data_IF_283016643941
#
_entry.id   IF_283016643941
#
_cell.length_a   1.000
_cell.length_b   1.000
_cell.length_c   1.000
_cell.angle_alpha   90.00
_cell.angle_beta   90.00
_cell.angle_gamma   90.00
#
_symmetry.space_group_name_H-M   'P 1'
#
loop_
_entity.id
_entity.type
_entity.pdbx_description
1 polymer ?
#
# COMPACT_ATOMS: atom_id res chain seq x y z
N UNK A 1 -45.41 0.00 42.94
CA UNK A 1 -44.45 -1.26 42.65
C UNK A 1 -44.06 -0.99 41.48
N UNK A 2 -42.78 -0.49 41.85
CA UNK A 2 -41.76 -0.43 40.41
C UNK A 2 -40.74 -1.71 40.69
N UNK A 3 -40.79 -2.65 39.33
CA UNK A 3 -39.12 -3.38 39.17
C UNK A 3 -38.60 -2.47 38.17
N UNK A 4 -37.63 -3.06 38.60
CA UNK A 4 -35.89 -2.21 38.20
C UNK A 4 -36.01 -3.42 36.88
N UNK A 5 -36.03 -2.86 35.15
CA UNK A 5 -35.45 -3.75 34.50
C UNK A 5 -34.99 -3.16 34.14
N UNK A 6 -33.04 -3.72 35.12
CA UNK A 6 -31.39 -3.46 33.99
C UNK A 6 -31.09 -3.81 32.41
N UNK A 7 -30.67 -3.30 31.61
CA UNK A 7 -31.14 -3.12 30.04
C UNK A 7 -29.52 -4.55 30.07
N UNK A 8 -29.65 -5.54 29.18
CA UNK A 8 -28.61 -6.45 28.87
C UNK A 8 -27.36 -6.17 28.30
N UNK A 9 -27.33 -4.29 28.02
CA UNK A 9 -25.90 -3.55 27.27
C UNK A 9 -25.40 -3.65 28.50
N UNK A 10 -25.17 -3.41 29.77
CA UNK A 10 -24.08 -3.28 30.53
C UNK A 10 -23.42 -4.31 30.91
N UNK A 11 -23.62 -5.93 30.97
CA UNK A 11 -22.88 -6.93 31.20
C UNK A 11 -22.20 -7.21 29.85
N UNK A 12 -22.46 -7.34 28.42
CA UNK A 12 -21.63 -7.33 27.43
C UNK A 12 -20.47 -6.35 27.10
N UNK A 13 -20.59 -5.44 27.80
CA UNK A 13 -19.14 -4.54 27.27
C UNK A 13 -17.98 -4.74 28.50
N UNK A 14 -18.04 -5.63 29.40
CA UNK A 14 -17.12 -6.23 29.99
C UNK A 14 -16.27 -7.58 29.62
N UNK A 15 -17.44 -8.71 29.12
CA UNK A 15 -17.31 -9.92 28.59
C UNK A 15 -16.36 -9.25 27.05
N UNK A 16 -16.72 -8.36 26.61
CA UNK A 16 -16.18 -7.89 24.97
C UNK A 16 -14.39 -7.13 25.57
N UNK A 17 -14.19 -6.61 26.66
CA UNK A 17 -13.12 -5.71 26.56
C UNK A 17 -11.74 -7.14 26.84
N UNK A 18 -12.09 -8.43 27.37
CA UNK A 18 -11.06 -9.33 27.22
C UNK A 18 -10.79 -10.11 26.22
N UNK A 19 -11.88 -10.33 25.68
CA UNK A 19 -11.45 -10.88 24.13
C UNK A 19 -11.06 -10.01 23.18
N UNK A 20 -10.99 -8.63 23.46
CA UNK A 20 -10.43 -7.46 22.70
C UNK A 20 -8.96 -7.55 22.85
N UNK A 21 -8.82 -7.19 24.43
CA UNK A 21 -7.37 -7.48 25.02
C UNK A 21 -6.71 -8.68 24.36
N UNK A 22 -6.99 -9.77 24.64
CA UNK A 22 -6.76 -10.77 24.32
C UNK A 22 -6.09 -11.09 22.76
N UNK A 23 -6.95 -10.11 21.76
CA UNK A 23 -7.17 -10.30 20.31
C UNK A 23 -5.95 -9.15 19.73
N UNK A 24 -5.97 -8.22 21.28
CA UNK A 24 -4.70 -7.13 20.60
C UNK A 24 -3.05 -8.11 20.68
N UNK A 25 -3.25 -8.69 21.76
CA UNK A 25 -2.16 -8.63 22.36
C UNK A 25 -1.67 -10.26 21.40
N UNK A 26 -2.31 -11.25 21.37
CA UNK A 26 -2.56 -12.08 20.06
C UNK A 26 -1.87 -11.36 18.48
N UNK A 27 -2.71 -10.16 18.14
CA UNK A 27 -2.33 -9.19 16.94
C UNK A 27 -0.77 -8.78 17.19
N UNK A 28 -0.34 -8.11 18.49
CA UNK A 28 1.05 -7.67 18.56
C UNK A 28 1.84 -8.85 18.14
N UNK A 29 2.04 -9.81 19.39
CA UNK A 29 2.52 -11.26 19.38
C UNK A 29 2.85 -11.51 17.90
N UNK A 30 1.75 -11.75 16.97
CA UNK A 30 1.84 -12.14 15.60
C UNK A 30 3.13 -11.34 15.01
N UNK A 31 2.70 -10.15 14.87
CA UNK A 31 3.52 -8.88 13.94
C UNK A 31 4.31 -8.85 14.72
N UNK A 32 5.00 -9.11 15.86
CA UNK A 32 5.85 -9.24 16.69
C UNK A 32 7.24 -10.32 15.78
N UNK A 33 6.42 -11.88 15.55
CA UNK A 33 6.82 -12.71 15.07
C UNK A 33 7.03 -12.85 13.78
N UNK A 34 6.57 -12.36 13.21
CA UNK A 34 6.28 -12.08 11.93
C UNK A 34 7.56 -10.99 11.31
N UNK A 35 7.84 -9.99 11.92
CA UNK A 35 8.83 -8.78 12.14
C UNK A 35 10.03 -8.93 12.12
N UNK A 36 10.39 -9.82 13.38
CA UNK A 36 11.61 -10.26 13.84
C UNK A 36 12.33 -11.87 14.15
N UNK A 37 11.33 -12.87 13.61
CA UNK A 37 11.26 -14.06 13.73
C UNK A 37 11.55 -14.67 12.54
N UNK A 38 10.61 -14.44 12.04
CA UNK A 38 10.69 -14.99 10.32
C UNK A 38 11.74 -14.66 9.33
N UNK A 39 12.50 -15.05 9.01
CA UNK A 39 14.24 -14.51 8.34
C UNK A 39 13.68 -14.46 6.97
N UNK A 40 14.55 -13.27 6.51
CA UNK A 40 14.92 -12.80 5.36
C UNK A 40 14.17 -13.38 4.14
N UNK A 41 13.39 -12.28 3.63
CA UNK A 41 13.61 -12.46 1.78
C UNK A 41 14.79 -12.52 1.17
N UNK A 42 15.57 -13.25 1.16
CA UNK A 42 16.90 -12.94 0.42
C UNK A 42 16.38 -12.37 -1.34
N UNK A 43 16.08 -11.22 -1.09
CA UNK A 43 16.36 -10.62 -2.82
C UNK A 43 17.46 -10.19 -3.66
N UNK A 44 17.28 -10.90 -4.60
CA UNK A 44 18.92 -10.35 -5.63
C UNK A 44 19.02 -9.03 -5.84
N UNK A 45 20.59 -9.25 -5.60
CA UNK A 45 21.04 -7.43 -5.72
C UNK A 45 20.89 -6.51 -6.63
N UNK A 46 19.96 -5.81 -6.94
CA UNK A 46 19.79 -4.76 -7.87
C UNK A 46 20.57 -3.91 -7.64
N UNK A 47 21.20 -3.28 -8.62
CA UNK A 47 22.38 -2.24 -9.36
C UNK A 47 22.08 -0.87 -9.86
N UNK A 48 20.81 -0.27 -9.90
CA UNK A 48 19.90 0.43 -10.64
C UNK A 48 19.84 1.87 -10.20
N UNK A 49 20.34 2.10 -8.41
CA UNK A 49 20.00 3.72 -8.16
C UNK A 49 20.78 4.73 -8.88
N UNK A 50 21.95 3.89 -9.05
CA UNK A 50 22.90 5.23 -9.57
C UNK A 50 22.85 6.01 -10.85
N UNK A 51 21.71 5.40 -11.64
CA UNK A 51 22.17 5.80 -13.01
C UNK A 51 20.83 7.29 -13.54
N UNK A 52 19.71 6.61 -12.20
CA UNK A 52 18.74 7.80 -12.58
C UNK A 52 17.96 8.95 -11.31
N UNK A 53 19.27 9.27 -10.71
CA UNK A 53 19.10 10.50 -9.54
C UNK A 53 20.24 11.07 -9.74
N UNK A 54 20.36 12.56 -10.13
CA UNK A 54 21.27 13.27 -10.51
C UNK A 54 21.47 13.74 -9.10
N UNK A 55 23.15 13.95 -8.70
CA UNK A 55 23.79 14.43 -7.68
C UNK A 55 23.40 15.28 -6.41
N UNK A 56 22.34 16.52 -7.04
CA UNK A 56 22.08 16.92 -5.67
C UNK A 56 20.69 16.17 -5.83
N UNK A 57 19.99 15.88 -5.99
CA UNK A 57 18.97 14.69 -5.86
C UNK A 57 19.06 13.98 -4.77
N UNK A 58 20.72 13.36 -5.30
CA UNK A 58 21.03 11.67 -4.53
C UNK A 58 21.67 12.53 -3.15
N UNK A 59 22.23 13.64 -3.27
CA UNK A 59 22.56 14.40 -1.97
C UNK A 59 21.41 14.52 -0.65
N UNK A 60 20.46 15.39 -1.20
CA UNK A 60 19.43 15.30 -0.69
C UNK A 60 18.61 14.14 -0.13
N UNK A 61 18.68 13.15 -0.90
CA UNK A 61 18.03 11.54 -1.17
C UNK A 61 18.82 11.02 0.35
N UNK A 62 20.59 11.22 0.14
CA UNK A 62 21.18 9.96 1.47
C UNK A 62 21.04 11.84 2.67
N UNK A 63 21.43 12.43 2.85
CA UNK A 63 20.87 13.88 4.00
C UNK A 63 19.46 13.60 4.80
N UNK A 64 18.42 12.75 3.70
CA UNK A 64 16.82 12.44 4.48
C UNK A 64 17.22 11.30 5.16
N UNK A 65 18.01 9.88 4.53
CA UNK A 65 17.96 8.63 5.03
C UNK A 65 18.67 8.45 6.07
N UNK A 66 20.14 9.51 6.62
CA UNK A 66 20.59 9.09 7.63
C UNK A 66 19.94 9.36 9.26
N UNK A 67 19.02 9.87 8.78
CA UNK A 67 18.27 10.08 10.24
C UNK A 67 17.36 8.64 10.72
N UNK A 68 17.20 8.35 9.32
CA UNK A 68 15.97 6.98 9.65
C UNK A 68 16.78 5.93 9.55
N UNK A 69 18.04 5.84 9.18
CA UNK A 69 19.05 5.00 9.23
C UNK A 69 19.31 4.70 10.94
N UNK A 70 19.59 5.73 11.86
CA UNK A 70 20.08 6.29 13.11
C UNK A 70 18.74 5.13 14.04
N UNK A 71 17.71 5.88 13.55
CA UNK A 71 16.15 5.25 13.93
C UNK A 71 16.05 4.15 14.07
N UNK A 72 16.55 3.38 12.91
CA UNK A 72 16.28 1.98 12.47
C UNK A 72 17.58 1.35 13.31
N UNK A 73 18.87 1.44 13.34
CA UNK A 73 19.59 0.95 14.19
C UNK A 73 19.22 0.98 15.89
N UNK A 74 18.89 2.10 16.29
CA UNK A 74 18.48 2.33 17.68
C UNK A 74 17.21 1.08 18.04
N UNK A 75 16.40 0.77 16.55
CA UNK A 75 15.20 -0.07 16.54
C UNK A 75 15.48 -1.62 17.03
N UNK A 76 16.79 -1.68 16.03
CA UNK A 76 17.35 -3.69 15.64
C UNK A 76 17.61 -3.35 17.15
N UNK A 77 18.99 -2.50 17.74
CA UNK A 77 19.58 -2.85 18.66
C UNK A 77 18.63 -3.54 20.03
N UNK A 78 17.45 -2.47 20.02
CA UNK A 78 16.84 -2.70 21.55
C UNK A 78 15.73 -3.45 21.07
N UNK A 79 15.41 -3.84 19.88
CA UNK A 79 14.88 -5.41 19.48
C UNK A 79 15.74 -6.33 19.53
N UNK A 80 17.06 -6.43 19.57
CA UNK A 80 18.40 -7.43 19.44
C UNK A 80 17.94 -7.92 21.23
N UNK A 81 18.35 -6.97 22.31
CA UNK A 81 18.36 -6.96 23.53
C UNK A 81 17.29 -8.00 24.46
N UNK A 82 16.04 -7.35 23.14
CA UNK A 82 14.42 -8.02 23.59
C UNK A 82 14.82 -9.52 23.47
N UNK A 83 15.06 -10.08 21.92
CA UNK A 83 14.92 -11.17 21.94
C UNK A 83 16.19 -12.22 22.53
N UNK A 84 17.48 -11.50 23.03
CA UNK A 84 18.36 -12.60 23.58
C UNK A 84 18.66 -11.71 25.06
N UNK A 85 17.88 -11.18 25.71
CA UNK A 85 18.56 -10.96 27.27
C UNK A 85 16.60 -11.27 27.65
N UNK A 86 15.82 -10.36 27.25
CA UNK A 86 14.67 -10.44 27.91
C UNK A 86 13.22 -11.68 27.99
N UNK A 87 13.69 -11.99 26.66
CA UNK A 87 12.98 -12.73 26.73
C UNK A 87 13.03 -14.58 26.76
N UNK A 88 14.06 -14.93 26.99
CA UNK A 88 15.05 -16.13 27.62
C UNK A 88 14.87 -15.80 28.98
N UNK A 89 14.98 -14.42 29.81
CA UNK A 89 14.92 -14.26 31.14
C UNK A 89 13.83 -14.57 31.64
N UNK A 90 12.70 -13.72 30.68
CA UNK A 90 11.35 -14.23 31.22
C UNK A 90 10.76 -16.07 31.18
N UNK A 91 11.52 -16.46 29.74
CA UNK A 91 11.26 -18.16 30.21
C UNK A 91 12.03 -18.85 31.12
N UNK A 92 13.20 -18.69 31.18
CA UNK A 92 13.91 -18.66 33.00
C UNK A 92 13.13 -18.64 33.95
N UNK A 93 12.56 -17.39 34.28
CA UNK A 93 11.83 -16.99 35.05
C UNK A 93 10.00 -17.72 35.44
N UNK A 94 9.55 -18.49 34.10
CA UNK A 94 8.43 -18.90 33.87
C UNK A 94 8.77 -20.45 34.50
N UNK A 95 9.77 -20.74 33.51
CA UNK A 95 10.43 -22.01 34.64
C UNK A 95 10.33 -22.43 35.95
N UNK A 96 11.46 -21.29 36.73
CA UNK A 96 11.45 -21.14 37.81
C UNK A 96 10.15 -21.37 38.75
N UNK A 97 8.75 -20.43 38.25
CA UNK A 97 7.94 -20.27 39.26
C UNK A 97 7.38 -21.70 39.22
N UNK A 98 6.71 -22.44 37.88
CA UNK A 98 6.54 -23.90 37.86
C UNK A 98 6.91 -24.49 38.51
N UNK A 99 8.12 -24.41 39.03
CA UNK A 99 9.26 -25.67 40.56
C UNK A 99 8.79 -25.15 41.77
N UNK A 100 8.84 -23.74 41.60
CA UNK A 100 8.83 -23.27 43.41
C UNK A 100 6.82 -23.65 43.73
N UNK A 101 5.95 -23.63 42.42
CA UNK A 101 4.69 -23.32 43.31
C UNK A 101 3.95 -25.08 43.07
N UNK A 102 3.63 -25.89 44.04
CA UNK A 102 3.46 -26.91 44.19
C UNK A 102 2.41 -26.87 43.85
N UNK A 103 1.47 -27.77 42.65
CA UNK A 103 0.47 -28.12 42.23
C UNK A 103 -0.96 -28.23 43.07
N UNK A 104 -0.82 -28.63 43.83
CA UNK A 104 -2.31 -28.74 44.84
C UNK A 104 -2.64 -27.70 45.54
N UNK A 105 -2.55 -26.41 45.70
CA UNK A 105 -2.58 -25.07 46.03
C UNK A 105 -3.26 -24.08 45.41
N UNK A 106 -3.29 -24.78 43.45
CA UNK A 106 -3.37 -23.65 42.72
C UNK A 106 -5.17 -23.73 42.25
N UNK A 107 -5.96 -23.18 43.11
CA UNK A 107 -7.06 -23.45 42.44
C UNK A 107 -7.89 -22.15 42.65
N UNK A 108 -7.37 -21.34 43.24
CA UNK A 108 -8.37 -20.35 43.61
C UNK A 108 -7.45 -18.74 42.90
N UNK A 109 -8.04 -18.05 41.99
CA UNK A 109 -7.29 -17.17 41.22
C UNK A 109 -5.90 -16.94 40.90
N UNK A 110 -4.93 -17.80 41.21
CA UNK A 110 -3.34 -17.52 40.78
C UNK A 110 -3.64 -18.76 39.31
N UNK A 111 -4.04 -19.49 39.11
CA UNK A 111 -4.17 -20.62 37.82
C UNK A 111 -4.58 -19.63 36.43
N UNK A 112 -5.45 -18.53 36.84
CA UNK A 112 -5.83 -17.75 35.30
C UNK A 112 -4.81 -16.09 35.41
N UNK A 113 -4.29 -15.68 36.23
CA UNK A 113 -4.00 -14.59 36.80
C UNK A 113 -2.28 -14.91 36.43
N UNK A 114 -1.61 -15.59 36.87
CA UNK A 114 -0.39 -16.06 36.91
C UNK A 114 0.22 -16.27 35.37
N UNK A 115 -0.59 -16.42 34.39
CA UNK A 115 -0.37 -17.03 32.84
C UNK A 115 -0.48 -15.91 32.33
N UNK A 116 -1.47 -15.27 32.32
CA UNK A 116 -2.06 -13.83 32.09
C UNK A 116 -1.04 -13.02 32.41
N UNK A 117 -0.88 -12.65 33.78
CA UNK A 117 0.50 -11.49 34.17
C UNK A 117 1.90 -12.18 33.40
N UNK A 118 2.20 -12.85 32.84
CA UNK A 118 3.46 -13.81 32.34
C UNK A 118 3.32 -13.25 30.74
N UNK A 119 1.83 -13.30 30.49
CA UNK A 119 2.08 -12.61 28.83
C UNK A 119 1.79 -11.40 28.63
N UNK A 120 1.04 -10.82 29.53
CA UNK A 120 1.03 -9.31 29.53
C UNK A 120 2.37 -8.19 30.23
N UNK A 121 2.81 -8.80 30.27
CA UNK A 121 4.22 -8.40 30.92
C UNK A 121 5.17 -8.17 29.84
N UNK A 122 5.64 -9.12 29.06
CA UNK A 122 6.83 -9.12 28.12
C UNK A 122 5.55 -8.17 26.90
N UNK A 123 4.28 -8.79 26.73
CA UNK A 123 3.74 -7.87 25.69
C UNK A 123 3.69 -6.17 26.00
N UNK A 124 3.81 -5.97 27.06
CA UNK A 124 3.90 -4.52 27.65
C UNK A 124 4.87 -3.98 27.54
N UNK A 125 6.35 -4.67 27.74
CA UNK A 125 7.59 -4.18 27.08
C UNK A 125 7.52 -4.21 25.97
N UNK A 126 7.13 -5.11 25.05
CA UNK A 126 7.34 -5.55 23.21
C UNK A 126 6.94 -3.80 22.91
N UNK A 127 5.59 -3.97 23.72
CA UNK A 127 4.87 -2.54 23.16
C UNK A 127 5.81 -1.24 23.21
N UNK A 128 6.03 -0.90 24.48
CA UNK A 128 6.37 0.38 24.82
C UNK A 128 8.19 0.30 24.06
N UNK A 129 8.40 -0.74 24.07
CA UNK A 129 10.10 -0.35 23.20
C UNK A 129 10.04 -0.76 21.82
N UNK A 130 9.37 -1.52 21.38
CA UNK A 130 9.58 -2.43 20.03
C UNK A 130 8.43 -1.43 19.41
N UNK A 131 6.91 -1.55 19.66
CA UNK A 131 6.11 -1.12 18.62
C UNK A 131 6.15 0.40 18.51
N UNK A 132 5.78 1.33 20.05
CA UNK A 132 5.86 2.98 19.61
C UNK A 132 7.15 3.29 19.15
N UNK A 133 8.44 3.16 19.21
CA UNK A 133 9.74 3.02 18.06
C UNK A 133 9.25 2.51 16.59
N UNK A 134 8.78 1.67 15.99
CA UNK A 134 8.32 1.40 15.17
C UNK A 134 7.51 2.29 14.25
N UNK A 135 6.48 2.31 15.01
CA UNK A 135 5.08 3.33 14.80
C UNK A 135 5.82 4.90 14.59
N UNK A 136 7.11 5.48 15.29
CA UNK A 136 7.60 6.57 15.09
C UNK A 136 8.57 6.43 13.41
N UNK A 137 9.06 5.51 13.85
CA UNK A 137 9.98 5.21 12.38
C UNK A 137 9.19 5.26 11.19
N UNK A 138 8.12 4.60 11.08
CA UNK A 138 7.29 4.46 10.19
C UNK A 138 6.51 5.68 9.65
N UNK A 139 6.26 7.03 10.78
CA UNK A 139 5.72 7.63 10.53
C UNK A 139 6.87 9.42 9.98
N UNK A 140 8.11 8.77 10.01
CA UNK A 140 9.28 9.62 10.15
C UNK A 140 9.79 9.45 8.09
N UNK A 141 9.58 7.70 8.29
CA UNK A 141 9.82 7.58 6.67
C UNK A 141 8.67 8.06 5.67
N UNK A 142 7.29 8.09 6.34
CA UNK A 142 6.68 8.78 5.87
C UNK A 142 6.36 10.21 5.19
N UNK A 143 7.14 11.32 6.70
CA UNK A 143 6.84 12.47 6.94
C UNK A 143 8.12 13.33 6.44
N UNK A 144 9.57 12.51 5.99
CA UNK A 144 10.58 12.73 5.82
C UNK A 144 11.16 12.13 4.19
N UNK A 145 11.07 10.64 3.98
CA UNK A 145 11.50 10.05 2.84
C UNK A 145 10.80 10.38 2.38
N UNK A 146 9.22 10.22 1.76
CA UNK A 146 8.20 10.17 0.94
C UNK A 146 8.48 11.58 0.12
N UNK A 147 8.08 12.41 0.89
CA UNK A 147 8.26 13.82 0.50
C UNK A 147 9.62 14.40 -0.49
N UNK A 148 11.04 14.17 0.66
CA UNK A 148 11.90 14.52 -0.51
C UNK A 148 12.22 13.69 -1.19
N UNK A 149 11.43 12.13 -1.75
CA UNK A 149 11.91 11.72 -3.14
C UNK A 149 10.84 12.11 -3.79
N UNK A 150 9.25 12.65 -3.62
CA UNK A 150 8.46 12.79 -4.21
C UNK A 150 8.78 14.15 -5.34
N UNK A 151 10.04 15.30 -4.51
CA UNK A 151 10.58 16.20 -5.16
C UNK A 151 11.47 15.75 -5.77
N UNK A 152 12.31 14.69 -5.44
CA UNK A 152 13.31 14.42 -6.31
C UNK A 152 12.61 14.19 -8.38
N UNK A 153 11.58 13.74 -8.39
CA UNK A 153 10.95 13.78 -9.62
C UNK A 153 10.11 14.68 -10.16
N UNK A 154 9.82 15.18 -9.36
CA UNK A 154 9.25 17.11 -9.76
C UNK A 154 8.40 17.94 -8.87
N UNK A 155 7.40 18.65 -9.31
CA UNK A 155 6.32 19.29 -8.20
C UNK A 155 5.61 18.57 -8.15
N UNK A 156 5.88 17.52 -7.33
CA UNK A 156 5.10 16.33 -6.99
C UNK A 156 4.51 16.54 -5.10
N UNK A 157 3.35 16.68 -4.86
CA UNK A 157 2.65 16.77 -3.58
C UNK A 157 2.58 15.37 -2.99
N UNK A 158 2.71 15.61 -2.01
CA UNK A 158 2.80 13.92 -0.98
C UNK A 158 1.59 14.31 0.16
N UNK A 159 0.37 13.65 0.62
CA UNK A 159 -0.28 13.25 1.50
C UNK A 159 -0.44 11.99 1.65
N UNK A 160 0.51 11.71 3.17
CA UNK A 160 -0.24 10.41 3.44
C UNK A 160 -1.52 9.98 4.48
N UNK A 161 -2.38 10.88 4.55
CA UNK A 161 -4.04 11.02 4.62
C UNK A 161 -4.85 11.47 3.48
N UNK A 162 -4.03 11.58 2.26
CA UNK A 162 -4.81 12.20 1.19
C UNK A 162 -5.50 10.80 0.63
N UNK A 163 -6.81 11.80 -0.41
CA UNK A 163 -7.58 10.49 -1.05
C UNK A 163 -8.14 11.33 -2.12
N UNK A 164 -8.28 10.16 -2.89
CA UNK A 164 -9.35 10.71 -4.05
C UNK A 164 -10.61 10.44 -3.52
N UNK A 165 -11.55 11.84 -3.58
CA UNK A 165 -13.11 11.51 -3.05
C UNK A 165 -13.74 10.71 -3.94
N UNK A 166 -14.55 9.63 -3.35
CA UNK A 166 -15.23 8.63 -3.69
C UNK A 166 -16.18 9.13 -5.08
N UNK A 167 -16.72 10.19 -5.33
CA UNK A 167 -17.72 10.49 -6.28
C UNK A 167 -16.32 10.85 -7.77
N UNK A 168 -15.31 11.12 -7.40
CA UNK A 168 -14.37 11.90 -8.56
C UNK A 168 -14.17 10.01 -9.40
N UNK A 169 -13.73 9.56 -8.98
CA UNK A 169 -13.86 7.71 -9.15
C UNK A 169 -15.04 7.24 -9.84
N UNK A 170 -15.43 6.77 -8.77
CA UNK A 170 -17.67 6.26 -8.76
C UNK A 170 -18.24 6.94 -9.96
N UNK A 171 -18.02 8.37 -9.89
CA UNK A 171 -19.07 8.82 -11.17
C UNK A 171 -18.17 8.44 -13.04
N UNK A 172 -16.68 8.19 -12.65
CA UNK A 172 -16.09 7.80 -13.51
C UNK A 172 -15.95 6.12 -14.04
N UNK A 173 -16.96 5.70 -12.97
CA UNK A 173 -16.88 3.80 -13.34
C UNK A 173 -17.43 4.24 -14.60
N UNK A 174 -18.03 3.18 -15.88
CA UNK A 174 -18.81 2.95 -16.49
C UNK A 174 -20.23 2.92 -16.39
N UNK A 175 -21.36 3.89 -17.00
CA UNK A 175 -22.67 4.04 -16.44
C UNK A 175 -23.51 2.26 -16.74
N UNK A 176 -23.76 1.75 -15.45
CA UNK A 176 -24.27 0.46 -16.39
C UNK A 176 -23.22 -0.53 -15.61
N UNK A 177 -21.68 -0.23 -15.86
CA UNK A 177 -20.74 -1.18 -14.72
C UNK A 177 -20.70 -0.45 -13.75
N UNK A 178 -21.42 -1.31 -12.97
CA UNK A 178 -21.74 -1.96 -11.10
C UNK A 178 -20.11 -2.03 -11.49
N UNK A 179 -19.54 -1.43 -10.00
CA UNK A 179 -17.98 -2.21 -9.66
C UNK A 179 -18.10 -3.87 -9.90
N UNK A 180 -19.12 -4.53 -9.91
CA UNK A 180 -19.45 -5.49 -10.65
C UNK A 180 -19.02 -6.26 -11.79
N UNK A 181 -18.87 -5.27 -12.85
CA UNK A 181 -18.33 -5.33 -13.90
C UNK A 181 -16.69 -5.16 -14.21
N UNK A 182 -16.26 -4.18 -13.28
CA UNK A 182 -14.86 -4.50 -13.00
C UNK A 182 -14.34 -5.85 -12.13
N UNK A 183 -15.56 -6.65 -11.72
CA UNK A 183 -15.19 -7.40 -10.61
C UNK A 183 -15.02 -6.92 -8.83
N UNK A 184 -15.19 -5.78 -8.96
CA UNK A 184 -14.77 -4.85 -7.79
C UNK A 184 -16.70 -4.87 -6.99
N UNK A 185 -16.49 -5.01 -5.84
CA UNK A 185 -17.99 -5.08 -4.88
C UNK A 185 -17.51 -4.12 -4.14
N UNK A 186 -17.64 -2.66 -3.87
CA UNK A 186 -17.05 -1.35 -3.47
C UNK A 186 -18.49 -0.86 -2.53
N UNK A 187 -18.13 -1.47 -1.02
CA UNK A 187 -18.57 -0.64 0.10
C UNK A 187 -18.00 0.29 1.02
N UNK A 188 -17.05 -0.50 1.07
CA UNK A 188 -16.15 0.48 1.99
C UNK A 188 -14.84 1.13 1.34
N UNK A 189 -14.27 2.22 1.61
CA UNK A 189 -13.22 2.16 0.64
C UNK A 189 -12.08 3.35 1.57
N UNK A 190 -11.18 2.43 1.81
CA UNK A 190 -9.42 2.93 2.45
C UNK A 190 -8.52 3.33 1.41
N UNK A 191 -7.76 4.35 1.71
CA UNK A 191 -7.13 5.27 1.04
C UNK A 191 -5.87 5.59 1.95
N UNK A 192 -4.85 5.66 1.39
CA UNK A 192 -3.65 6.32 1.69
C UNK A 192 -2.64 6.39 0.92
N UNK A 193 -1.45 7.51 1.52
CA UNK A 193 -0.32 7.63 0.49
C UNK A 193 -0.90 7.89 -0.81
N UNK A 194 -1.11 9.21 -0.95
CA UNK A 194 -1.81 10.43 -1.55
C UNK A 194 -0.51 11.13 -2.31
N UNK A 195 -0.10 11.16 -3.84
CA UNK A 195 0.79 11.80 -4.40
C UNK A 195 -0.26 12.79 -5.80
N UNK A 196 0.31 13.98 -5.97
CA UNK A 196 -0.58 14.76 -7.08
C UNK A 196 0.89 15.23 -7.89
N UNK A 197 0.25 15.91 -8.82
CA UNK A 197 1.13 16.71 -9.21
C UNK A 197 0.03 17.27 -11.20
N UNK A 198 1.28 17.61 -11.67
CA UNK A 198 1.19 18.19 -13.17
C UNK A 198 2.23 17.77 -13.91
N UNK A 199 2.25 17.24 -14.88
CA UNK A 199 3.14 16.56 -15.73
C UNK A 199 3.09 16.87 -17.43
N UNK A 200 3.77 17.64 -17.88
CA UNK A 200 3.31 18.65 -19.25
C UNK A 200 2.08 18.86 -19.07
N UNK A 201 1.40 19.48 -18.20
CA UNK A 201 0.22 20.15 -18.18
C UNK A 201 -0.92 19.33 -17.91
N UNK A 202 -0.42 17.74 -18.06
CA UNK A 202 -1.53 16.56 -17.22
C UNK A 202 -1.38 16.79 -16.64
N UNK A 203 -2.61 16.56 -15.11
CA UNK A 203 -2.90 17.00 -13.91
C UNK A 203 -3.16 14.90 -13.99
N UNK A 204 -2.26 14.79 -12.75
CA UNK A 204 -2.63 13.33 -12.06
C UNK A 204 -2.15 13.09 -10.65
N UNK A 205 -3.26 12.10 -10.24
CA UNK A 205 -3.61 11.78 -9.31
C UNK A 205 -3.11 10.39 -8.40
N UNK A 206 -2.15 9.98 -7.82
CA UNK A 206 -2.08 8.56 -7.26
C UNK A 206 -2.35 8.13 -6.16
N UNK A 207 -3.06 7.37 -5.64
CA UNK A 207 -3.19 6.77 -4.04
C UNK A 207 -3.53 5.18 -4.01
N UNK A 208 -2.89 4.94 -2.73
CA UNK A 208 -2.94 3.62 -2.85
C UNK A 208 -4.41 3.07 -2.20
N UNK A 209 -5.42 2.21 -2.27
CA UNK A 209 -6.27 2.26 -2.06
C UNK A 209 -6.57 0.60 -1.87
N UNK A 210 -7.58 0.41 -1.06
CA UNK A 210 -7.88 -0.88 -0.57
C UNK A 210 -9.39 -0.74 -0.87
N UNK A 211 -10.21 -1.63 -1.41
CA UNK A 211 -11.50 -1.90 -1.26
C UNK A 211 -12.11 -2.57 -0.92
N UNK A 212 -12.95 -3.14 -0.29
CA UNK A 212 -14.28 -3.60 0.18
C UNK A 212 -15.46 -3.79 -0.02
N UNK A 213 -15.72 -4.62 0.01
CA UNK A 213 -17.26 -5.38 -0.19
C UNK A 213 -17.84 -5.21 1.02
N UNK A 214 -19.40 -5.34 0.78
CA UNK A 214 -20.73 -5.40 2.08
C UNK A 214 -20.40 -6.73 3.20
N UNK A 215 -19.73 -7.60 2.91
CA UNK A 215 -19.08 -8.92 4.05
C UNK A 215 -17.64 -8.35 4.27
N UNK A 216 -17.32 -7.29 4.22
CA UNK A 216 -15.92 -6.82 4.56
C UNK A 216 -14.38 -7.47 3.94
N UNK A 217 -14.97 -8.46 2.94
CA UNK A 217 -13.68 -8.64 2.20
C UNK A 217 -12.69 -7.63 1.13
N UNK A 218 -11.54 -7.75 1.34
CA UNK A 218 -11.08 -7.15 -0.25
C UNK A 218 -11.33 -7.64 -1.64
N UNK A 219 -11.90 -6.70 -2.42
CA UNK A 219 -11.95 -6.99 -3.26
C UNK A 219 -11.32 -6.32 -4.27
N UNK A 220 -10.67 -5.27 -3.61
CA UNK A 220 -8.79 -4.31 -4.66
C UNK A 220 -8.14 -3.91 -3.78
N UNK A 221 -6.88 -4.42 -3.67
CA UNK A 221 -6.00 -3.43 -2.82
C UNK A 221 -4.93 -3.36 -3.57
N UNK A 222 -4.40 -1.95 -4.18
CA UNK A 222 -3.48 -1.80 -5.00
C UNK A 222 -3.46 -0.10 -5.43
N UNK A 223 -3.04 0.49 -6.66
CA UNK A 223 -2.90 1.91 -6.71
C UNK A 223 -3.97 2.03 -7.69
N UNK A 224 -4.82 3.59 -7.63
CA UNK A 224 -5.43 4.03 -8.17
C UNK A 224 -4.54 5.07 -8.75
N UNK A 225 -4.71 5.26 -10.14
CA UNK A 225 -4.24 6.47 -10.78
C UNK A 225 -5.15 6.77 -11.77
N UNK A 226 -5.25 8.28 -11.70
CA UNK A 226 -6.11 8.85 -11.87
C UNK A 226 -5.20 9.74 -12.91
N UNK A 227 -5.80 9.83 -14.15
CA UNK A 227 -4.76 10.94 -15.28
C UNK A 227 -6.18 12.47 -16.06
N UNK A 228 -5.75 12.88 -16.08
CA UNK A 228 -6.88 14.10 -17.10
C UNK A 228 -5.78 14.59 -18.28
N UNK A 229 -6.21 14.04 -19.17
CA UNK A 229 -5.97 13.99 -20.29
C UNK A 229 -5.97 15.72 -21.05
N UNK A 230 -5.18 15.56 -21.91
CA UNK A 230 -5.69 17.01 -22.39
C UNK A 230 -6.98 17.69 -23.82
N UNK A 231 -6.87 16.27 -23.70
CA UNK A 231 -7.71 15.91 -24.94
C UNK A 231 -9.17 15.33 -24.23
N UNK A 232 -10.61 15.13 -24.47
CA UNK A 232 -11.65 14.78 -24.34
C UNK A 232 -11.81 14.08 -25.22
N UNK A 233 -12.45 12.19 -24.92
CA UNK A 233 -12.64 11.16 -26.27
C UNK A 233 -14.00 10.83 -26.23
N UNK A 234 -14.66 10.83 -27.63
CA UNK A 234 -16.00 10.13 -27.35
C UNK A 234 -16.25 8.92 -26.93
N UNK A 235 -17.09 8.33 -26.12
CA UNK A 235 -17.01 6.83 -25.87
C UNK A 235 -16.37 6.74 -24.56
N UNK A 236 -16.76 5.61 -24.37
CA UNK A 236 -16.13 5.05 -23.05
C UNK A 236 -15.05 3.79 -23.29
N UNK A 237 -13.94 3.60 -23.04
CA UNK A 237 -13.25 2.57 -23.04
C UNK A 237 -12.75 1.92 -21.99
N UNK A 238 -13.23 0.62 -21.51
CA UNK A 238 -12.75 -0.35 -20.41
C UNK A 238 -12.06 -1.55 -20.90
N UNK A 239 -10.35 -1.20 -20.13
CA UNK A 239 -9.33 -2.45 -20.34
C UNK A 239 -9.84 -3.49 -19.32
N UNK A 240 -9.76 -4.53 -19.37
CA UNK A 240 -9.98 -5.63 -18.02
C UNK A 240 -9.13 -7.11 -18.51
N UNK A 241 -9.20 -7.89 -17.89
CA UNK A 241 -8.07 -9.49 -18.06
C UNK A 241 -9.76 -10.36 -18.26
N UNK A 242 -10.64 -10.00 -18.01
CA UNK A 242 -11.41 -11.54 -18.15
C UNK A 242 -12.67 -11.22 -18.90
N UNK A 243 -13.32 -10.25 -19.24
CA UNK A 243 -14.88 -10.65 -20.22
C UNK A 243 -15.15 -8.72 -20.40
N UNK A 244 -15.80 -8.78 -21.93
CA UNK A 244 -16.14 -7.58 -22.11
C UNK A 244 -16.87 -7.15 -21.23
N UNK A 245 -17.33 -5.87 -20.97
CA UNK A 245 -18.23 -4.98 -20.02
C UNK A 245 -19.63 -4.93 -20.94
N UNK A 246 -20.70 -5.30 -19.86
CA UNK A 246 -22.13 -5.03 -20.27
C UNK A 246 -22.65 -3.46 -21.32
N UNK A 247 -22.68 -3.52 -22.40
CA UNK A 247 -22.42 -2.25 -22.81
C UNK A 247 -21.38 -1.46 -24.16
N UNK A 248 -20.77 -2.58 -23.79
CA UNK A 248 -20.01 -2.45 -24.42
C UNK A 248 -19.53 -3.15 -25.59
N UNK A 249 -18.68 -3.33 -26.78
CA UNK A 249 -18.45 -3.88 -27.70
C UNK A 249 -16.80 -4.04 -27.59
N UNK A 250 -16.56 -5.59 -27.70
CA UNK A 250 -14.90 -5.83 -27.63
C UNK A 250 -13.90 -4.85 -29.01
N UNK A 251 -13.15 -4.21 -28.56
CA UNK A 251 -12.24 -3.28 -29.84
C UNK A 251 -11.45 -4.29 -30.27
N UNK A 252 -11.48 -4.42 -31.25
CA UNK A 252 -10.03 -5.55 -32.31
C UNK A 252 -8.58 -4.21 -32.19
N UNK A 253 -7.88 -4.52 -31.47
CA UNK A 253 -6.69 -4.25 -31.83
C UNK A 253 -5.45 -5.02 -32.57
N UNK A 254 -4.39 -3.83 -33.00
CA UNK A 254 -3.62 -5.11 -33.18
C UNK A 254 -2.78 -6.22 -32.48
N UNK A 255 -2.67 -7.42 -33.09
CA UNK A 255 -1.93 -8.24 -32.27
C UNK A 255 -0.88 -8.30 -31.51
N UNK A 256 -0.39 -8.93 -30.57
CA UNK A 256 0.92 -8.69 -29.54
C UNK A 256 -0.09 -8.73 -28.36
N UNK A 257 1.76 -8.78 -27.36
CA UNK A 257 1.30 -9.53 -25.85
C UNK A 257 0.35 -8.21 -25.32
N UNK A 258 -0.27 -7.29 -25.36
CA UNK A 258 -0.97 -6.76 -24.76
C UNK A 258 -2.73 -7.32 -25.05
N UNK A 259 -3.12 -7.65 -26.36
CA UNK A 259 -4.27 -7.53 -26.36
C UNK A 259 -4.70 -9.57 -26.18
N UNK A 260 -3.24 -10.26 -25.68
CA UNK A 260 -3.48 -11.44 -25.89
C UNK A 260 -3.47 -11.89 -24.47
N UNK A 261 -3.10 -10.57 -23.31
CA UNK A 261 -3.21 -10.72 -22.19
C UNK A 261 -4.40 -9.38 -21.51
N UNK A 262 -5.01 -8.60 -22.53
CA UNK A 262 -6.07 -7.66 -21.93
C UNK A 262 -7.19 -7.32 -22.86
N UNK A 263 -8.62 -7.46 -22.22
CA UNK A 263 -9.57 -7.47 -23.60
C UNK A 263 -10.19 -5.56 -23.21
N UNK A 264 -9.89 -5.58 -24.58
CA UNK A 264 -10.35 -3.70 -24.18
C UNK A 264 -11.90 -3.34 -25.00
N UNK A 265 -13.17 -2.82 -24.43
CA UNK A 265 -14.44 -2.75 -24.32
C UNK A 265 -14.52 -1.29 -24.79
N UNK A 266 -15.58 -1.04 -25.69
CA UNK A 266 -15.79 0.50 -25.85
C UNK A 266 -17.22 0.56 -26.28
N UNK A 267 -17.63 1.61 -26.20
CA UNK A 267 -18.88 1.95 -27.13
C UNK A 267 -18.55 2.83 -27.83
N UNK A 268 -16.93 3.21 -28.53
CA UNK A 268 -17.08 3.59 -29.84
C UNK A 268 -15.80 3.25 -29.91
N UNK A 269 -15.14 2.06 -30.91
CA UNK A 269 -14.31 1.27 -31.56
C UNK A 269 -13.16 1.93 -32.14
N UNK A 270 -13.39 3.22 -32.94
CA UNK A 270 -12.97 4.28 -33.41
C UNK A 270 -12.25 5.22 -32.02
N UNK A 271 -13.14 5.70 -31.28
CA UNK A 271 -12.61 6.97 -30.61
C UNK A 271 -11.53 5.60 -29.48
N UNK A 272 -11.65 4.56 -29.20
CA UNK A 272 -10.36 3.55 -28.36
C UNK A 272 -9.30 3.09 -29.11
N UNK A 273 -9.42 2.86 -30.65
CA UNK A 273 -8.01 2.77 -31.16
C UNK A 273 -7.51 4.73 -31.25
N UNK A 274 -8.01 5.39 -31.52
CA UNK A 274 -6.98 6.86 -31.49
C UNK A 274 -6.27 6.50 -30.46
N UNK A 275 -6.52 6.17 -28.97
CA UNK A 275 -5.66 6.76 -27.78
C UNK A 275 -4.59 5.39 -27.57
N UNK A 276 -5.55 4.05 -27.81
CA UNK A 276 -4.57 3.07 -27.95
C UNK A 276 -3.85 2.78 -29.08
N UNK A 277 -2.64 3.95 -29.22
CA UNK A 277 -1.41 3.26 -30.08
C UNK A 277 -0.99 2.11 -29.37
N UNK A 278 -0.28 1.71 -30.60
CA UNK A 278 0.69 0.21 -30.34
C UNK A 278 1.76 0.87 -28.84
N UNK A 279 2.30 2.26 -29.05
CA UNK A 279 2.89 2.78 -28.30
C UNK A 279 2.51 3.13 -26.37
N UNK A 280 1.15 3.11 -26.54
CA UNK A 280 0.59 3.00 -25.63
C UNK A 280 0.08 1.72 -24.74
N UNK A 281 -0.40 0.84 -25.66
CA UNK A 281 -0.43 -0.56 -25.43
C UNK A 281 0.58 -1.48 -24.97
N UNK A 282 1.86 -1.01 -25.22
CA UNK A 282 3.08 -1.44 -25.30
C UNK A 282 3.70 -1.05 -23.67
N UNK A 283 3.18 0.22 -23.49
CA UNK A 283 3.49 0.94 -22.23
C UNK A 283 2.52 0.18 -21.07
N UNK A 284 1.35 0.04 -21.26
CA UNK A 284 0.08 -0.62 -20.37
C UNK A 284 0.29 -1.74 -20.09
N UNK A 285 1.29 -2.90 -20.78
CA UNK A 285 1.98 -3.65 -20.94
C UNK A 285 2.69 -4.05 -19.77
N UNK A 286 3.82 -3.00 -20.20
CA UNK A 286 4.93 -2.52 -19.26
C UNK A 286 4.25 -2.75 -17.71
N UNK A 287 3.74 -1.97 -17.34
CA UNK A 287 3.20 -1.43 -16.25
C UNK A 287 2.32 -2.70 -15.87
N UNK A 288 1.66 -3.59 -16.49
CA UNK A 288 1.11 -4.82 -15.80
C UNK A 288 2.13 -6.10 -15.61
N UNK A 289 3.44 -6.00 -16.28
CA UNK A 289 4.23 -6.90 -15.25
C UNK A 289 5.18 -6.69 -14.32
N UNK A 290 5.09 -5.32 -14.14
CA UNK A 290 5.54 -4.82 -12.60
C UNK A 290 4.11 -5.13 -11.52
N UNK A 291 2.96 -5.04 -11.74
CA UNK A 291 1.46 -5.40 -11.15
C UNK A 291 0.88 -6.42 -11.21
N UNK A 292 0.25 -7.00 -10.33
CA UNK A 292 -0.21 -8.58 -10.10
C UNK A 292 -1.65 -8.02 -11.28
N UNK A 293 -2.04 -6.87 -11.67
CA UNK A 293 -3.09 -6.90 -12.04
C UNK A 293 -3.27 -5.64 -13.09
N UNK A 294 -3.83 -5.38 -13.85
CA UNK A 294 -4.29 -3.77 -14.79
C UNK A 294 -5.60 -3.90 -14.92
N UNK A 295 -6.00 -2.68 -14.54
CA UNK A 295 -7.72 -2.74 -15.09
C UNK A 295 -7.55 -1.07 -15.27
N UNK A 296 -8.30 -0.66 -16.24
CA UNK A 296 -8.54 1.32 -17.09
C UNK A 296 -9.68 0.83 -17.72
N UNK A 297 -9.97 2.35 -17.11
CA UNK A 297 -11.09 2.97 -17.32
C UNK A 297 -11.02 4.51 -17.95
N UNK A 298 -11.32 4.70 -19.24
CA UNK A 298 -11.26 5.97 -19.87
C UNK A 298 -12.70 6.27 -20.81
N UNK A 299 -13.15 7.94 -19.67
CA UNK A 299 -14.62 8.23 -20.04
C UNK A 299 -14.17 9.88 -20.67
N UNK A 300 -14.53 10.54 -21.27
CA UNK A 300 -14.07 11.92 -21.79
C UNK A 300 -12.47 12.05 -21.20
N UNK A 301 -12.19 13.48 -21.09
CA UNK A 301 -11.03 13.52 -20.67
C UNK A 301 -10.21 12.68 -19.09
N UNK A 302 -10.41 11.77 -18.94
CA UNK A 302 -10.21 11.35 -17.60
C UNK A 302 -9.85 9.58 -17.93
N UNK A 303 -8.46 9.30 -17.55
CA UNK A 303 -8.66 8.06 -17.53
C UNK A 303 -7.78 7.59 -16.52
N UNK A 304 -8.57 6.64 -15.60
CA UNK A 304 -8.60 5.58 -14.30
C UNK A 304 -7.64 4.53 -14.77
N UNK A 305 -6.42 4.30 -14.43
CA UNK A 305 -6.50 2.66 -14.21
C UNK A 305 -5.96 2.16 -12.46
N UNK A 306 -6.38 1.06 -12.62
CA UNK A 306 -6.41 0.67 -10.91
C UNK A 306 -5.18 -0.85 -11.64
N UNK A 307 -4.08 -0.54 -10.21
CA UNK A 307 -2.76 -1.53 -10.33
C UNK A 307 -2.97 -2.17 -9.24
N UNK A 308 -2.56 -3.86 -9.40
CA UNK A 308 -3.36 -4.94 -8.35
C UNK A 308 -1.90 -4.61 -8.06
N UNK A 309 -1.89 -4.16 -6.42
CA UNK A 309 -0.08 -4.28 -5.62
C UNK A 309 -0.86 -4.12 -4.51
N UNK A 310 -0.49 -5.40 -3.70
CA UNK A 310 -0.72 -5.59 -2.30
C UNK A 310 0.01 -5.03 -0.65
N UNK A 311 1.91 -4.34 -1.86
CA UNK A 311 2.50 -3.88 -0.82
C UNK A 311 3.45 -2.25 -2.01
N UNK A 312 2.41 -1.87 -2.40
CA UNK A 312 3.01 -0.35 -2.68
C UNK A 312 3.44 0.39 -1.35
N UNK A 313 4.79 1.04 -1.55
CA UNK A 313 5.43 2.07 -0.33
C UNK A 313 5.64 0.67 0.97
N UNK A 314 6.00 -0.22 1.04
CA UNK A 314 6.29 -1.05 2.26
C UNK A 314 7.27 -0.72 2.97
N UNK A 315 7.43 -0.59 4.08
CA UNK A 315 8.23 -0.19 4.60
C UNK A 315 9.24 -1.30 4.79
N UNK A 316 10.33 -1.27 4.37
CA UNK A 316 11.28 -2.19 4.60
C UNK A 316 11.95 -2.64 5.71
N UNK A 317 12.22 -4.59 5.58
CA UNK A 317 12.13 -4.44 7.25
C UNK A 317 13.28 -4.09 7.76
N UNK A 318 13.50 -3.83 9.31
CA UNK A 318 14.39 -2.97 10.24
C UNK A 318 15.56 -3.96 10.57
N UNK A 319 15.71 -5.03 9.67
CA UNK A 319 17.05 -5.78 10.09
C UNK A 319 18.01 -5.42 8.79
N UNK A 320 17.12 -4.65 7.62
CA UNK A 320 18.03 -3.88 6.22
C UNK A 320 18.00 -2.73 6.36
N UNK A 321 19.34 -2.61 6.00
CA UNK A 321 20.07 -0.94 6.16
C UNK A 321 19.60 -0.40 4.46
N UNK A 322 18.49 1.27 4.56
CA UNK A 322 17.67 1.59 4.00
C UNK A 322 18.70 1.86 2.85
N UNK A 323 19.75 2.26 3.05
CA UNK A 323 21.21 2.17 1.87
C UNK A 323 21.25 1.34 1.24
N UNK A 324 21.26 -0.14 1.21
CA UNK A 324 21.64 -1.08 0.33
C UNK A 324 20.28 -1.58 -0.34
N UNK A 325 18.86 -0.89 0.15
CA UNK A 325 17.40 -1.41 -0.32
C UNK A 325 16.66 -1.37 -1.82
N UNK A 326 17.01 -2.45 -2.26
CA UNK A 326 15.90 -2.82 -3.36
C UNK A 326 14.42 -2.44 -3.40
N UNK A 327 13.79 -2.24 -1.98
CA UNK A 327 12.67 -1.68 -1.76
C UNK A 327 12.52 -0.31 -2.39
N UNK A 328 13.50 0.52 -1.71
CA UNK A 328 13.60 2.10 -2.22
C UNK A 328 13.72 2.09 -3.75
N UNK A 329 14.81 1.24 -4.26
CA UNK A 329 14.65 1.11 -5.93
C UNK A 329 13.33 0.58 -6.43
N UNK A 330 12.86 -0.33 -6.04
CA UNK A 330 11.40 -0.61 -6.32
C UNK A 330 10.35 0.46 -6.55
N UNK A 331 10.21 1.10 -5.52
CA UNK A 331 9.48 2.19 -5.63
C UNK A 331 9.83 3.36 -6.57
N UNK A 332 10.98 3.69 -6.79
CA UNK A 332 11.60 4.69 -7.40
C UNK A 332 11.31 3.70 -9.20
N UNK A 333 11.14 3.01 -9.72
CA UNK A 333 11.29 1.92 -10.33
C UNK A 333 9.47 2.41 -11.06
N UNK A 334 8.54 2.14 -9.81
CA UNK A 334 7.68 1.83 -10.25
C UNK A 334 6.92 3.33 -10.69
N UNK A 335 7.21 4.32 -9.69
CA UNK A 335 7.30 5.93 -9.99
C UNK A 335 7.90 6.08 -11.70
N UNK A 336 8.97 5.69 -11.84
CA UNK A 336 9.59 5.98 -12.81
C UNK A 336 8.90 5.35 -14.44
N UNK A 337 8.23 4.04 -14.10
CA UNK A 337 7.24 3.52 -14.88
C UNK A 337 6.04 4.09 -15.00
N UNK A 338 5.10 4.70 -14.22
CA UNK A 338 4.31 5.54 -14.33
C UNK A 338 4.66 6.76 -15.33
N UNK A 339 5.72 7.07 -14.97
CA UNK A 339 5.79 9.06 -15.42
C UNK A 339 6.54 8.20 -16.96
N UNK A 340 6.93 7.21 -17.53
CA UNK A 340 7.40 6.90 -18.89
C UNK A 340 5.75 6.33 -19.42
N UNK A 341 4.39 6.07 -18.58
CA UNK A 341 3.21 6.09 -19.06
C UNK A 341 2.61 7.27 -19.37
N UNK A 342 2.97 8.35 -18.73
CA UNK A 342 2.04 9.13 -18.60
C UNK A 342 3.43 10.17 -19.73
N UNK A 343 4.25 9.87 -20.36
CA UNK A 343 5.21 11.01 -21.30
C UNK A 343 4.48 9.93 -22.71
N UNK A 344 4.29 8.97 -22.54
CA UNK A 344 3.81 8.26 -23.82
C UNK A 344 2.57 8.21 -23.67
N UNK A 345 1.31 8.64 -23.35
CA UNK A 345 0.08 8.90 -23.26
C UNK A 345 0.36 10.24 -23.87
N UNK A 346 1.27 11.06 -23.24
CA UNK A 346 1.60 13.07 -23.61
C UNK A 346 2.34 12.84 -24.94
N UNK A 347 2.83 11.77 -25.03
CA UNK A 347 3.31 12.29 -26.65
C UNK A 347 2.81 12.02 -27.94
N UNK A 348 1.51 11.39 -27.60
CA UNK A 348 0.31 10.97 -28.79
C UNK A 348 -0.21 12.49 -29.11
N UNK A 349 -0.08 13.96 -28.30
CA UNK A 349 -0.73 14.94 -27.96
C UNK A 349 0.31 15.98 -28.38
N UNK A 350 0.82 16.39 -29.94
CA UNK A 350 1.78 17.33 -30.43
C UNK A 350 1.68 18.90 -30.03
N UNK A 351 0.29 18.93 -29.19
CA UNK A 351 0.37 20.67 -28.76
C UNK A 351 0.59 21.10 -27.48
N UNK A 352 1.02 19.70 -27.05
CA UNK A 352 1.83 19.79 -25.28
C UNK A 352 2.97 20.81 -25.46
N UNK A 353 3.25 21.80 -24.32
CA UNK A 353 4.52 22.37 -24.04
C UNK A 353 5.85 21.36 -24.48
N UNK A 354 7.16 21.38 -25.32
CA UNK A 354 7.94 20.76 -25.38
C UNK A 354 8.57 20.71 -23.95
N UNK A 355 9.04 19.33 -23.69
CA UNK A 355 9.64 19.02 -22.45
C UNK A 355 10.69 19.72 -22.16
N UNK A 356 10.03 20.70 -20.69
CA UNK A 356 11.54 20.82 -19.86
C UNK A 356 12.31 20.15 -19.47
N UNK A 357 14.00 20.68 -20.04
CA UNK A 357 14.82 19.39 -19.57
C UNK A 357 14.90 19.71 -18.16
N UNK A 358 14.87 18.46 -17.54
CA UNK A 358 15.13 17.82 -16.15
C UNK A 358 16.23 18.81 -15.78
N UNK A 359 16.23 19.81 -15.04
CA UNK A 359 16.81 20.43 -14.53
C UNK A 359 17.85 19.04 -13.94
N UNK A 360 18.81 18.54 -14.53
CA UNK A 360 19.97 17.56 -14.11
C UNK A 360 20.25 17.42 -12.65
#
# INVERSE_FOLDING_TARGET
MASTNTSSYQVSRKLKQSGIMMHLLVSEWRSFIKHTLLRKQKLPPSQQLDITLDDAARKTFEDALLPLETLRQQINQDAWILRKVALPLLLVYMVVCLFIFPVGKLLSFWVLALPLTLLCLPAGVIKETFFDAYEHYNDQFRHAFIPALAKSFGDIEYQQNGYIADERFKNRLPMGATSFDLGLAIARTEQEDYFCGTHRGCRWELVQANFFNYKHKSTFKGLLLLLELPRSFEGTTVINMRNPVKGAQRVHLEQGEFSDHLIVSSTDQISARSWLTPAVMERLYQLRLLFDGLKGHLAGSSLLLMLDTPNFLSLPPIDIPLTETKPCLHFVSELETLYQLIDTLLAQFPDLPPQTPRAV
#
